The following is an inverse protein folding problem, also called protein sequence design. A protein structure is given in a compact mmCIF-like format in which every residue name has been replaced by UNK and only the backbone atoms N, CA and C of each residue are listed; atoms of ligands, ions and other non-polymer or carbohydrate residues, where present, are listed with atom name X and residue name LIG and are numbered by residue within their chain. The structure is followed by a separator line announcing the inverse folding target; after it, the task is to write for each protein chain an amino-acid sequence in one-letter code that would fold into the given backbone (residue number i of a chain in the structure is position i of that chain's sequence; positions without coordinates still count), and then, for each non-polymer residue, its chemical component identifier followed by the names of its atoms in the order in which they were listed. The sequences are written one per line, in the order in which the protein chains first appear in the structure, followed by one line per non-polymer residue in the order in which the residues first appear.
data_IF_497036471844
#
_entry.id   IF_497036471844
#
_cell.length_a   1.000
_cell.length_b   1.000
_cell.length_c   1.000
_cell.angle_alpha   90.00
_cell.angle_beta   90.00
_cell.angle_gamma   90.00
#
_symmetry.space_group_name_H-M   'P 1'
#
loop_
_entity.id
_entity.type
_entity.pdbx_description
1 polymer ?
#
# COMPACT_ATOMS: atom_id res chain seq x y z
N UNK A 1 34.02 3.06 18.77
CA UNK A 1 33.12 1.78 18.05
C UNK A 1 31.90 1.76 18.65
N UNK A 2 31.99 2.46 20.41
CA UNK A 2 30.75 2.17 20.93
C UNK A 2 29.45 3.13 20.70
N UNK A 3 30.15 4.29 20.00
CA UNK A 3 29.63 5.56 19.89
C UNK A 3 28.96 5.52 18.67
N UNK A 4 29.47 5.52 17.92
CA UNK A 4 28.93 4.81 16.43
C UNK A 4 27.38 3.83 16.19
N UNK A 5 27.76 2.97 16.98
CA UNK A 5 26.62 1.75 17.40
C UNK A 5 25.13 2.53 18.13
N UNK A 6 25.28 3.45 19.22
CA UNK A 6 24.49 4.05 20.09
C UNK A 6 23.88 5.44 19.02
N UNK A 7 24.57 5.92 18.25
CA UNK A 7 23.86 7.02 17.17
C UNK A 7 23.12 6.36 16.07
N UNK A 8 23.64 5.16 15.50
CA UNK A 8 22.72 4.20 14.57
C UNK A 8 21.27 3.87 15.41
N UNK A 9 21.71 3.78 16.13
CA UNK A 9 20.30 3.02 17.03
C UNK A 9 19.55 4.21 17.30
N UNK A 10 20.11 5.14 17.83
CA UNK A 10 19.48 6.74 17.92
C UNK A 10 18.16 6.94 16.75
N UNK A 11 19.14 6.92 16.06
CA UNK A 11 18.42 7.36 13.84
C UNK A 11 17.62 6.47 13.95
N UNK A 12 17.45 5.16 13.99
CA UNK A 12 16.23 4.05 13.89
C UNK A 12 15.55 4.41 14.69
N UNK A 13 15.44 4.52 16.50
CA UNK A 13 14.53 5.05 16.85
C UNK A 13 13.45 6.52 16.85
N UNK A 14 14.03 7.32 16.03
CA UNK A 14 13.62 8.57 15.62
C UNK A 14 12.99 8.24 14.27
N UNK A 15 13.02 7.65 13.34
CA UNK A 15 12.74 7.82 12.30
C UNK A 15 11.75 6.16 12.21
N UNK A 16 10.47 6.32 13.23
CA UNK A 16 9.50 5.97 13.55
C UNK A 16 9.05 6.38 12.50
N UNK A 17 8.53 5.20 11.42
CA UNK A 17 7.54 5.75 10.36
C UNK A 17 6.18 4.83 10.99
N UNK A 18 5.48 6.25 11.04
CA UNK A 18 4.53 6.23 11.26
C UNK A 18 3.64 6.21 9.80
N UNK A 19 2.77 5.12 9.29
CA UNK A 19 2.11 5.15 8.50
C UNK A 19 0.93 6.35 8.20
N UNK A 20 0.94 7.59 7.42
CA UNK A 20 -0.03 8.31 7.13
C UNK A 20 -1.19 7.97 6.07
N UNK A 21 -1.50 6.27 6.03
CA UNK A 21 -2.57 6.18 5.11
C UNK A 21 -3.59 5.32 6.19
N UNK A 22 -5.09 5.79 6.02
CA UNK A 22 -6.24 5.43 6.53
C UNK A 22 -6.13 3.75 6.95
N UNK A 23 -6.49 3.02 8.26
CA UNK A 23 -6.44 2.44 8.79
C UNK A 23 -7.51 1.67 8.64
N UNK A 24 -8.47 2.34 8.63
CA UNK A 24 -10.21 1.94 8.11
C UNK A 24 -10.92 2.52 7.18
N UNK A 25 -11.92 1.87 6.47
CA UNK A 25 -12.44 1.89 5.06
C UNK A 25 -13.87 1.37 5.65
N UNK A 26 -15.05 1.88 5.58
CA UNK A 26 -16.40 1.36 4.99
C UNK A 26 -16.72 -0.16 4.48
N UNK A 27 -16.68 -1.29 5.11
CA UNK A 27 -17.13 -2.49 4.85
C UNK A 27 -18.56 -2.39 3.67
N UNK A 28 -18.06 -2.26 2.77
CA UNK A 28 -19.43 -2.32 1.34
C UNK A 28 -19.22 -2.97 0.32
N UNK A 29 -19.87 -3.74 -0.28
CA UNK A 29 -19.67 -4.17 -1.23
C UNK A 29 -19.86 -3.50 -2.78
N UNK A 30 -18.88 -2.80 -3.14
CA UNK A 30 -19.19 -2.21 -4.13
C UNK A 30 -17.61 -2.51 -4.95
N UNK A 31 -17.53 -3.32 -5.81
CA UNK A 31 -16.02 -3.83 -5.95
C UNK A 31 -15.58 -2.90 -7.08
N UNK A 32 -14.05 -2.65 -6.95
CA UNK A 32 -13.37 -2.04 -7.68
C UNK A 32 -12.06 -2.20 -7.96
N UNK A 33 -11.01 -2.18 -9.52
CA UNK A 33 -9.81 -2.63 -9.75
C UNK A 33 -8.89 -1.14 -9.86
N UNK A 34 -7.81 -1.44 -8.71
CA UNK A 34 -6.97 -0.67 -9.14
C UNK A 34 -5.68 -1.05 -10.53
N UNK A 35 -5.49 -0.19 -11.44
CA UNK A 35 -5.32 -0.58 -12.54
C UNK A 35 -3.34 -0.23 -12.64
N UNK A 36 -2.48 -1.15 -12.27
CA UNK A 36 -0.69 -0.35 -12.17
C UNK A 36 -0.49 -1.13 -13.46
N UNK A 37 0.77 -0.48 -13.97
CA UNK A 37 1.69 -0.73 -14.97
C UNK A 37 1.84 -2.23 -15.16
N UNK A 38 2.64 -2.86 -14.19
CA UNK A 38 2.24 -3.98 -14.01
C UNK A 38 1.81 -5.00 -12.85
N UNK A 39 1.11 -4.77 -12.87
CA UNK A 39 0.07 -5.19 -11.71
C UNK A 39 -1.04 -4.91 -11.70
N UNK A 40 -2.39 -5.35 -11.10
CA UNK A 40 -3.46 -5.07 -11.03
C UNK A 40 -3.86 -4.89 -9.27
N UNK A 41 -4.71 -4.77 -8.60
CA UNK A 41 -5.77 -4.74 -7.72
C UNK A 41 -7.01 -4.23 -7.52
N UNK A 42 -7.32 -6.29 -6.93
CA UNK A 42 -8.77 -6.05 -6.51
C UNK A 42 -9.26 -5.18 -5.09
N UNK A 43 -10.07 -4.75 -5.17
CA UNK A 43 -10.88 -3.85 -3.62
C UNK A 43 -12.03 -4.46 -3.92
N UNK A 44 -12.40 -4.81 -2.25
CA UNK A 44 -14.29 -4.96 -2.02
C UNK A 44 -14.67 -3.52 -2.14
N UNK A 45 -14.20 -2.33 -2.20
CA UNK A 45 -14.18 -1.17 -3.04
C UNK A 45 -13.80 -0.11 -3.18
N UNK A 46 -14.10 1.15 -3.87
CA UNK A 46 -12.45 2.02 -3.97
C UNK A 46 -12.01 2.41 -2.84
N UNK A 47 -12.54 2.61 -1.39
CA UNK A 47 -11.18 3.03 -0.64
C UNK A 47 -10.64 2.16 -0.22
N UNK A 48 -10.79 0.98 -0.71
CA UNK A 48 -10.07 -0.49 -0.44
C UNK A 48 -8.87 0.03 -0.94
N UNK A 49 -9.18 0.17 -2.70
CA UNK A 49 -7.97 0.46 -3.61
C UNK A 49 -7.21 1.42 -3.01
N UNK A 50 -7.65 2.80 -3.14
CA UNK A 50 -6.86 3.99 -2.54
C UNK A 50 -6.11 3.91 -1.00
N UNK A 51 -6.69 2.88 -0.33
CA UNK A 51 -5.56 2.60 0.63
C UNK A 51 -4.50 2.17 0.49
N UNK A 52 -4.13 0.59 -0.58
CA UNK A 52 -3.33 -0.01 -1.27
C UNK A 52 -2.86 1.66 -1.77
N UNK A 53 -2.97 2.20 -2.95
CA UNK A 53 -2.19 3.38 -3.13
C UNK A 53 -1.62 4.30 -2.35
N UNK A 54 -2.20 4.37 -1.31
CA UNK A 54 -1.27 5.40 -0.19
C UNK A 54 -0.03 4.29 0.69
N UNK A 55 -0.37 2.80 0.85
CA UNK A 55 0.73 2.29 1.16
C UNK A 55 1.93 2.29 -0.08
N UNK A 56 1.54 2.41 -1.25
CA UNK A 56 2.45 1.81 -2.75
C UNK A 56 2.96 3.32 -2.28
N UNK A 57 2.32 4.05 -2.53
CA UNK A 57 3.09 5.58 -2.59
C UNK A 57 4.37 5.47 -1.16
N UNK A 58 3.81 5.28 0.12
CA UNK A 58 4.50 5.45 1.10
C UNK A 58 5.82 4.11 0.81
N UNK A 59 5.83 3.03 0.40
CA UNK A 59 6.81 1.93 -0.11
C UNK A 59 7.40 2.61 -1.55
N UNK A 60 7.19 3.93 -1.89
CA UNK A 60 7.97 4.27 -3.64
C UNK A 60 7.46 3.77 -4.61
N UNK A 61 6.70 3.22 -4.09
CA UNK A 61 5.92 2.16 -5.89
C UNK A 61 5.28 3.41 -6.56
N UNK A 62 5.18 3.11 -7.84
CA UNK A 62 3.82 3.87 -8.44
C UNK A 62 2.86 3.26 -8.11
N UNK A 63 1.97 4.60 -8.52
CA UNK A 63 0.31 4.31 -7.97
C UNK A 63 -0.45 4.19 -8.93
N UNK A 64 -1.90 3.63 -9.01
CA UNK A 64 -2.42 3.24 -9.97
C UNK A 64 -2.66 4.29 -11.17
N UNK A 65 -2.19 3.86 -12.62
CA UNK A 65 -2.76 4.55 -13.77
C UNK A 65 -4.31 5.45 -13.73
N UNK A 66 -5.17 4.38 -13.16
CA UNK A 66 -6.59 4.00 -12.88
C UNK A 66 -7.22 3.23 -12.14
N UNK A 67 -7.93 3.41 -11.58
CA UNK A 67 -8.95 3.00 -10.69
C UNK A 67 -10.55 2.72 -11.08
N UNK A 68 -11.28 1.79 -11.72
CA UNK A 68 -12.41 1.78 -12.25
C UNK A 68 -13.34 1.13 -11.63
N UNK A 69 -14.56 1.06 -11.44
CA UNK A 69 -15.35 0.30 -11.02
C UNK A 69 -15.81 -1.05 -11.56
N UNK A 70 -15.64 -2.24 -10.47
CA UNK A 70 -15.88 -3.69 -11.10
C UNK A 70 -14.60 -4.31 -10.44
N UNK A 71 -14.51 -5.71 -10.77
CA UNK A 71 -13.60 -6.54 -10.63
C UNK A 71 -12.14 -6.45 -11.27
N UNK A 72 -11.27 -6.21 -11.31
CA UNK A 72 -10.25 -6.71 -12.08
C UNK A 72 -10.03 -7.45 -13.24
N UNK A 73 -9.57 -7.48 -14.46
CA UNK A 73 -10.14 -7.85 -15.94
C UNK A 73 -9.06 -9.64 -15.24
N UNK A 74 -9.59 -10.39 -15.36
CA UNK A 74 -8.54 -11.91 -15.24
C UNK A 74 -7.64 -11.58 -16.41
N UNK A 75 -6.54 -12.41 -16.08
CA UNK A 75 -5.26 -12.52 -17.12
C UNK A 75 -4.58 -11.21 -17.69
N UNK A 76 -4.99 -10.68 -18.00
CA UNK A 76 -4.15 -9.09 -18.15
C UNK A 76 -2.69 -8.78 -17.30
N UNK A 77 -3.13 -8.93 -15.89
CA UNK A 77 -1.74 -8.78 -15.23
C UNK A 77 -1.79 -9.08 -13.65
N UNK A 78 -0.81 -9.65 -12.88
CA UNK A 78 -1.05 -10.37 -11.73
C UNK A 78 -1.38 -8.95 -10.63
N UNK A 79 -2.25 -9.63 -9.58
CA UNK A 79 -2.32 -8.99 -8.46
C UNK A 79 -0.89 -8.55 -7.82
N UNK A 80 -1.64 -7.23 -7.47
CA UNK A 80 -0.25 -6.42 -7.01
C UNK A 80 0.39 -7.04 -5.81
N UNK A 81 1.80 -7.00 -5.24
CA UNK A 81 2.00 -7.55 -4.27
C UNK A 81 1.27 -6.83 -3.03
N UNK A 82 1.14 -7.85 -2.15
CA UNK A 82 0.41 -7.40 -0.74
C UNK A 82 0.95 -6.65 -0.05
N UNK A 83 1.12 -5.40 0.62
CA UNK A 83 1.97 -4.45 1.30
C UNK A 83 1.41 -4.47 2.59
N UNK A 84 2.18 -6.09 2.85
CA UNK A 84 2.12 -6.39 4.77
C UNK A 84 2.04 -5.37 5.46
N UNK A 85 1.50 -4.58 6.11
CA UNK A 85 1.96 -3.61 7.41
C UNK A 85 2.71 -4.53 8.03
N UNK A 86 4.27 -3.99 8.21
CA UNK A 86 5.64 -4.62 8.88
C UNK A 86 4.84 -3.48 10.43
N UNK A 87 3.92 -4.53 11.44
CA UNK A 87 3.33 -3.73 12.30
C UNK A 87 3.60 -5.69 12.97
N UNK A 88 4.62 -5.94 13.69
CA UNK A 88 5.05 -6.48 14.91
C UNK A 88 6.95 -5.96 15.44
#
# INVERSE_FOLDING_TARGET
MEIFKILIFIVFTFLGVNSKCPTFVPYISDPHCGFGETCNSDGINKWTVHIKECHMKEAGLPPFLKIVEGPCPEGDKPQCPGLIPINK
#
